data_IF_081046366256
#
_entry.id   IF_081046366256
#
_cell.length_a   1.000
_cell.length_b   1.000
_cell.length_c   1.000
_cell.angle_alpha   90.00
_cell.angle_beta   90.00
_cell.angle_gamma   90.00
#
_symmetry.space_group_name_H-M   'P 1'
#
loop_
_entity.id
_entity.type
_entity.pdbx_description
1 polymer ?
#
# COMPACT_ATOMS: atom_id res chain seq x y z
N UNK A 1 -1.76 15.20 -12.84
CA UNK A 1 -0.97 14.22 -13.96
C UNK A 1 -1.14 12.87 -14.03
N UNK A 2 -1.50 12.08 -13.16
CA UNK A 2 -1.90 10.81 -13.26
C UNK A 2 -2.80 10.52 -13.87
N UNK A 3 -3.90 11.48 -13.42
CA UNK A 3 -5.58 11.33 -13.78
C UNK A 3 -5.72 11.72 -15.44
N UNK A 4 -4.81 12.06 -16.44
CA UNK A 4 -4.28 11.72 -17.46
C UNK A 4 -3.73 10.60 -18.02
N UNK A 5 -2.77 10.33 -17.75
CA UNK A 5 -2.15 9.17 -18.04
C UNK A 5 -2.69 7.93 -17.90
N UNK A 6 -3.49 8.07 -16.86
CA UNK A 6 -4.75 6.57 -16.73
C UNK A 6 -5.99 6.66 -17.66
N UNK A 7 -6.01 7.84 -17.61
CA UNK A 7 -7.43 7.94 -18.74
C UNK A 7 -7.05 7.43 -20.11
N UNK A 8 -5.80 8.27 -20.82
CA UNK A 8 -5.16 7.87 -21.72
C UNK A 8 -4.83 6.40 -22.04
N UNK A 9 -4.27 5.51 -21.17
CA UNK A 9 -4.16 4.09 -21.25
C UNK A 9 -5.12 3.43 -21.50
N UNK A 10 -6.30 3.87 -20.55
CA UNK A 10 -8.17 3.11 -20.47
C UNK A 10 -8.24 3.82 -21.96
N UNK A 11 -8.54 4.50 -22.62
CA UNK A 11 -8.93 4.94 -24.27
C UNK A 11 -8.37 4.36 -25.09
N UNK A 12 -6.74 3.81 -24.91
CA UNK A 12 -6.42 3.38 -26.19
C UNK A 12 -6.27 1.57 -25.91
N UNK A 13 -6.89 1.44 -24.25
CA UNK A 13 -6.60 -0.09 -24.56
C UNK A 13 -8.44 -0.61 -24.87
N UNK A 14 -9.09 0.59 -24.95
CA UNK A 14 -10.51 0.17 -24.63
C UNK A 14 -11.04 -0.57 -23.44
N UNK A 15 -10.46 0.23 -22.00
CA UNK A 15 -10.72 -0.52 -20.52
C UNK A 15 -11.06 0.56 -19.86
N UNK A 16 -11.85 -0.32 -19.06
CA UNK A 16 -12.54 0.62 -17.75
C UNK A 16 -11.60 1.30 -17.11
N UNK A 17 -11.23 2.56 -16.66
CA UNK A 17 -10.65 3.42 -15.53
C UNK A 17 -11.66 4.17 -14.43
N UNK A 18 -11.29 4.25 -13.41
CA UNK A 18 -11.59 4.63 -12.07
C UNK A 18 -10.17 5.69 -11.58
N UNK A 19 -10.33 6.99 -11.66
CA UNK A 19 -9.61 7.76 -11.15
C UNK A 19 -9.94 8.29 -9.90
N UNK A 20 -9.00 9.28 -8.90
CA UNK A 20 -9.36 10.33 -8.04
C UNK A 20 -8.76 11.71 -8.65
N UNK A 21 -8.61 12.37 -7.97
CA UNK A 21 -7.95 13.47 -8.31
C UNK A 21 -6.56 13.96 -7.70
N UNK A 22 -6.29 12.60 -7.05
CA UNK A 22 -5.15 12.37 -6.56
C UNK A 22 -4.03 11.77 -7.71
N UNK A 23 -3.30 11.29 -7.02
CA UNK A 23 -2.02 10.55 -7.84
C UNK A 23 -2.47 8.89 -7.80
N UNK A 24 -3.67 8.08 -7.60
CA UNK A 24 -3.79 7.04 -7.52
C UNK A 24 -5.16 7.04 -8.56
N UNK A 25 -4.47 5.23 -9.61
CA UNK A 25 -5.45 5.50 -10.47
C UNK A 25 -5.95 3.71 -10.67
N UNK A 26 -7.19 3.28 -11.22
CA UNK A 26 -7.18 1.56 -11.18
C UNK A 26 -7.66 1.48 -13.01
N UNK A 27 -7.12 0.88 -13.53
CA UNK A 27 -7.40 0.25 -14.80
C UNK A 27 -7.50 -0.76 -15.11
N UNK A 28 -8.64 -1.50 -15.75
CA UNK A 28 -8.87 -3.15 -15.96
C UNK A 28 -9.35 -2.68 -17.65
N UNK A 29 -9.30 -4.29 -18.14
CA UNK A 29 -9.85 -5.08 -19.09
C UNK A 29 -11.24 -5.05 -18.45
N UNK A 30 -11.77 -5.83 -17.05
CA UNK A 30 -12.85 -6.09 -16.60
C UNK A 30 -13.85 -5.11 -15.87
N UNK A 31 -15.16 -5.51 -15.74
CA UNK A 31 -15.86 -3.95 -15.55
C UNK A 31 -15.70 -3.70 -14.30
N UNK A 32 -15.97 -2.41 -13.58
CA UNK A 32 -15.61 -1.54 -12.33
C UNK A 32 -17.35 -1.64 -11.96
N UNK A 33 -17.34 -1.98 -10.78
CA UNK A 33 -19.13 -2.37 -10.45
C UNK A 33 -18.93 -1.77 -9.18
N UNK A 34 -18.13 -1.29 -8.39
CA UNK A 34 -18.38 -0.92 -7.45
C UNK A 34 -16.50 -0.08 -7.16
N UNK A 35 -17.41 1.13 -6.51
CA UNK A 35 -15.44 2.09 -6.08
C UNK A 35 -15.73 2.40 -4.78
N UNK A 36 -14.22 2.65 -4.27
CA UNK A 36 -14.01 3.02 -2.66
C UNK A 36 -13.34 3.97 -2.23
N UNK A 37 -13.30 4.99 -1.82
CA UNK A 37 -12.60 6.33 -1.70
C UNK A 37 -12.51 6.69 -0.41
N UNK A 38 -10.79 6.88 -0.04
CA UNK A 38 -10.54 7.66 0.96
C UNK A 38 -10.98 9.29 1.35
N UNK A 39 -12.66 9.40 1.81
CA UNK A 39 -13.05 10.85 1.72
C UNK A 39 -12.19 11.51 3.06
N UNK A 40 -11.36 11.42 3.86
CA UNK A 40 -10.10 12.19 4.65
C UNK A 40 -9.14 12.66 4.06
N UNK A 41 -7.99 11.48 3.74
CA UNK A 41 -7.06 12.25 3.25
C UNK A 41 -6.75 12.07 2.03
N UNK A 42 -7.43 11.34 1.06
CA UNK A 42 -7.59 10.96 -0.65
C UNK A 42 -6.22 10.14 -1.04
N UNK A 43 -5.66 9.29 -0.07
CA UNK A 43 -4.33 8.83 -0.18
C UNK A 43 -4.63 7.34 -0.64
N UNK A 44 -5.54 7.30 -1.16
CA UNK A 44 -5.86 5.46 -1.69
C UNK A 44 -7.38 5.49 -2.71
N UNK A 45 -7.60 5.41 -3.39
CA UNK A 45 -8.66 4.45 -3.81
C UNK A 45 -8.89 2.93 -4.17
N UNK A 46 -10.14 2.88 -4.28
CA UNK A 46 -10.38 1.14 -4.54
C UNK A 46 -11.22 0.55 -5.22
N UNK A 47 -11.40 -0.28 -6.30
CA UNK A 47 -12.32 -0.68 -7.42
C UNK A 47 -12.76 -2.67 -6.69
N UNK A 48 -14.10 -2.62 -6.69
CA UNK A 48 -14.32 -3.93 -7.35
C UNK A 48 -14.69 -4.36 -8.67
N UNK A 49 -13.96 -5.47 -9.31
CA UNK A 49 -13.79 -5.81 -10.20
C UNK A 49 -14.32 -6.70 -11.08
N UNK A 50 -15.37 -6.95 -11.56
CA UNK A 50 -16.16 -8.80 -12.04
C UNK A 50 -14.93 -9.13 -13.28
N UNK A 51 -14.34 -10.20 -12.97
CA UNK A 51 -13.00 -10.98 -13.89
C UNK A 51 -14.19 -11.99 -14.58
N UNK A 52 -15.15 -12.05 -13.84
CA UNK A 52 -16.12 -13.84 -14.63
C UNK A 52 -17.55 -13.02 -13.85
N UNK A 53 -18.26 -13.36 -15.41
CA UNK A 53 -19.67 -13.20 -15.21
C UNK A 53 -20.96 -14.68 -15.17
N UNK A 54 -20.22 -15.63 -15.46
CA UNK A 54 -20.85 -16.83 -14.97
C UNK A 54 -19.48 -17.95 -14.85
N UNK A 55 -19.05 -18.64 -13.63
CA UNK A 55 -19.85 -17.97 -12.53
C UNK A 55 -19.62 -16.38 -12.31
N UNK A 56 -20.04 -15.64 -11.51
CA UNK A 56 -20.28 -14.31 -11.11
C UNK A 56 -18.69 -14.73 -9.86
N UNK A 57 -17.34 -13.82 -10.50
CA UNK A 57 -16.30 -13.97 -9.81
C UNK A 57 -16.00 -12.32 -9.62
N UNK A 58 -15.63 -11.76 -8.46
CA UNK A 58 -15.08 -10.58 -8.35
C UNK A 58 -13.78 -10.56 -7.57
N UNK A 59 -13.25 -9.65 -7.58
CA UNK A 59 -12.07 -9.29 -6.65
C UNK A 59 -11.86 -7.64 -6.28
N UNK A 60 -11.40 -7.39 -5.40
CA UNK A 60 -11.03 -5.46 -4.89
C UNK A 60 -9.64 -5.60 -5.14
N UNK A 61 -9.11 -4.45 -5.32
CA UNK A 61 -8.06 -4.02 -5.80
C UNK A 61 -8.10 -2.35 -5.38
N UNK A 62 -7.09 -2.03 -4.46
CA UNK A 62 -7.01 -0.98 -3.74
C UNK A 62 -5.23 -0.26 -4.46
N UNK A 63 -5.41 1.09 -4.92
CA UNK A 63 -4.15 1.78 -5.54
C UNK A 63 -3.93 2.88 -4.20
N UNK A 64 -2.81 3.01 -3.73
CA UNK A 64 -2.44 3.57 -2.71
C UNK A 64 -1.52 4.56 -3.26
N UNK A 65 -1.21 5.69 -2.39
CA UNK A 65 -0.24 6.70 -2.54
C UNK A 65 -0.41 7.74 -0.92
N UNK A 66 0.85 7.34 0.00
CA UNK A 66 0.57 7.84 1.15
C UNK A 66 1.97 9.18 1.38
N UNK A 67 1.37 9.70 1.95
CA UNK A 67 2.34 10.77 2.20
C UNK A 67 4.01 10.54 1.89
N UNK A 68 4.84 11.24 1.67
CA UNK A 68 6.28 11.01 1.05
C UNK A 68 6.77 11.55 2.44
N UNK A 69 6.91 12.45 2.64
CA UNK A 69 8.10 13.00 4.26
C UNK A 69 6.93 13.46 4.87
N UNK A 70 7.91 13.33 6.51
CA UNK A 70 8.90 12.92 6.63
C UNK A 70 9.71 11.49 5.87
N UNK A 71 10.56 11.07 5.30
CA UNK A 71 10.82 10.14 4.66
C UNK A 71 11.47 9.02 5.43
N UNK A 72 11.24 8.17 6.71
CA UNK A 72 12.41 7.87 7.25
C UNK A 72 14.07 7.16 7.05
N UNK A 73 13.56 5.86 5.81
CA UNK A 73 15.00 5.63 5.63
C UNK A 73 15.80 6.72 5.25
N UNK A 74 15.76 7.94 4.95
CA UNK A 74 16.78 9.50 5.03
C UNK A 74 16.95 10.09 6.25
N UNK A 75 16.05 9.70 6.80
CA UNK A 75 16.55 10.51 8.89
C UNK A 75 17.44 9.32 9.01
N UNK A 76 17.29 8.12 8.92
CA UNK A 76 18.43 6.90 9.55
C UNK A 76 20.07 7.39 8.89
N UNK A 77 19.37 7.22 6.89
CA UNK A 77 20.65 7.16 6.52
C UNK A 77 21.62 8.23 6.18
N UNK A 78 20.56 9.92 6.41
CA UNK A 78 21.35 10.97 5.92
C UNK A 78 21.38 11.70 7.48
N UNK A 79 20.33 11.64 8.12
CA UNK A 79 20.19 12.52 9.26
C UNK A 79 20.77 11.69 10.59
N UNK A 80 21.49 10.67 10.20
CA UNK A 80 21.87 9.85 11.03
C UNK A 80 20.79 9.38 12.46
N UNK A 81 19.69 9.76 12.68
CA UNK A 81 18.96 9.20 13.35
C UNK A 81 18.41 7.59 14.13
N UNK A 82 19.67 7.84 14.92
CA UNK A 82 19.58 6.12 15.34
C UNK A 82 18.61 5.65 16.63
N UNK A 83 17.98 6.63 17.16
CA UNK A 83 17.12 6.51 18.48
C UNK A 83 15.31 5.71 17.62
N UNK A 84 14.80 4.77 18.02
CA UNK A 84 13.92 4.17 17.86
C UNK A 84 12.57 5.33 17.77
N UNK A 85 12.65 5.68 18.90
CA UNK A 85 12.04 6.51 19.35
C UNK A 85 11.73 8.00 18.73
N UNK A 86 12.95 8.67 18.82
CA UNK A 86 13.12 9.51 17.60
C UNK A 86 12.65 9.70 16.36
N UNK A 87 12.80 8.70 15.81
CA UNK A 87 12.37 8.03 14.70
C UNK A 87 10.98 7.81 14.29
N UNK A 88 10.30 6.82 15.51
CA UNK A 88 9.03 7.04 15.14
C UNK A 88 8.27 8.23 15.50
N UNK A 89 8.80 9.35 16.04
CA UNK A 89 8.41 10.71 16.56
C UNK A 89 8.36 11.44 15.04
N UNK A 90 9.69 11.18 14.52
CA UNK A 90 9.58 11.81 12.84
C UNK A 90 8.64 10.97 11.83
N UNK A 91 8.26 9.69 11.61
CA UNK A 91 7.43 9.13 11.35
C UNK A 91 5.96 9.24 10.84
N UNK A 92 5.83 9.69 12.53
CA UNK A 92 4.32 10.06 12.82
C UNK A 92 4.01 11.21 12.18
N UNK A 93 4.97 12.27 11.79
CA UNK A 93 4.47 13.50 11.34
C UNK A 93 4.46 13.40 10.03
N UNK A 94 4.65 12.32 9.49
CA UNK A 94 4.10 12.32 7.53
C UNK A 94 2.85 11.67 7.72
N UNK A 95 2.08 11.62 8.45
CA UNK A 95 0.61 11.62 8.13
C UNK A 95 0.08 10.09 8.04
N UNK A 96 1.28 9.27 7.15
CA UNK A 96 1.00 7.79 6.53
C UNK A 96 0.11 6.66 7.47
N UNK A 97 0.45 6.89 8.77
CA UNK A 97 -0.53 5.98 9.60
C UNK A 97 -1.24 6.21 9.64
N UNK A 98 -2.44 7.52 9.71
CA UNK A 98 -3.74 7.66 10.07
C UNK A 98 -4.34 7.49 8.61
N UNK A 99 -3.45 7.60 7.80
CA UNK A 99 -3.97 7.48 5.95
C UNK A 99 -4.09 6.35 5.91
N UNK A 100 -3.09 4.75 6.32
CA UNK A 100 -3.04 3.59 6.33
C UNK A 100 -4.97 2.99 7.32
N UNK A 101 -4.33 3.96 8.46
CA UNK A 101 -5.68 3.35 9.44
C UNK A 101 -7.16 3.62 8.77
N UNK A 102 -7.28 4.88 7.84
CA UNK A 102 -8.47 5.52 7.07
C UNK A 102 -8.62 4.19 6.13
N UNK A 103 -7.46 3.72 5.61
CA UNK A 103 -7.90 2.85 4.34
C UNK A 103 -8.25 1.15 5.43
N UNK A 104 -7.31 0.71 6.54
CA UNK A 104 -7.90 -0.09 6.83
C UNK A 104 -9.57 -0.39 7.37
N UNK A 105 -10.01 0.85 8.20
CA UNK A 105 -10.87 0.74 8.66
C UNK A 105 -12.29 1.07 7.21
N UNK A 106 -11.90 2.05 6.37
CA UNK A 106 -13.04 1.60 5.37
C UNK A 106 -13.11 0.35 4.41
N UNK A 107 -12.02 -0.48 4.75
CA UNK A 107 -12.42 -1.61 3.55
C UNK A 107 -12.47 -2.95 4.43
N UNK A 108 -12.49 -2.81 6.05
CA UNK A 108 -12.76 -3.56 6.80
C UNK A 108 -13.25 -4.63 6.91
N UNK A 109 -15.02 -4.43 6.32
CA UNK A 109 -15.26 -5.29 6.13
C UNK A 109 -14.96 -6.82 4.84
N UNK A 110 -14.68 -5.81 4.01
CA UNK A 110 -13.75 -6.69 2.51
C UNK A 110 -12.60 -7.47 2.63
N UNK A 111 -11.83 -6.75 4.22
CA UNK A 111 -11.16 -7.52 4.25
C UNK A 111 -11.55 -8.63 5.10
N UNK A 112 -12.33 -8.89 6.17
CA UNK A 112 -12.43 -9.82 6.80
C UNK A 112 -13.54 -10.86 5.93
N UNK A 113 -13.65 -10.69 4.72
CA UNK A 113 -14.33 -11.44 3.86
C UNK A 113 -13.51 -11.47 2.45
N UNK A 114 -12.08 -11.50 2.55
CA UNK A 114 -11.45 -11.95 1.68
C UNK A 114 -11.35 -13.09 1.15
N UNK A 115 -12.03 -14.11 1.54
CA UNK A 115 -12.00 -15.50 1.53
C UNK A 115 -12.85 -15.88 0.28
N UNK A 116 -13.90 -15.11 0.24
CA UNK A 116 -15.40 -14.84 -0.73
C UNK A 116 -14.63 -14.11 -1.69
N UNK A 117 -14.14 -12.81 -1.43
CA UNK A 117 -13.87 -12.16 -2.36
C UNK A 117 -13.09 -11.54 -2.00
N UNK A 118 -11.32 -11.52 -3.06
CA UNK A 118 -10.11 -11.52 -2.75
C UNK A 118 -9.94 -10.09 -2.94
N UNK A 119 -8.85 -9.48 -1.98
CA UNK A 119 -8.84 -8.32 -1.75
C UNK A 119 -6.91 -7.97 -1.56
N UNK A 120 -6.71 -6.75 -2.85
CA UNK A 120 -5.62 -6.31 -3.35
C UNK A 120 -4.82 -5.34 -3.16
N UNK A 121 -4.28 -4.74 -2.58
CA UNK A 121 -3.80 -3.69 -2.09
C UNK A 121 -2.49 -3.26 -2.23
N UNK A 122 -2.01 -2.43 -3.17
CA UNK A 122 -0.51 -1.97 -3.89
C UNK A 122 -0.51 -0.42 -4.33
N UNK A 123 0.77 -0.34 -4.72
CA UNK A 123 1.00 1.27 -4.70
C UNK A 123 2.12 1.74 -3.84
N UNK A 124 2.10 3.20 -3.64
CA UNK A 124 3.34 4.03 -3.12
C UNK A 124 3.16 4.22 -1.68
N UNK A 125 3.50 3.16 -0.95
CA UNK A 125 3.35 3.68 0.66
C UNK A 125 3.96 4.46 1.32
N UNK A 126 5.27 5.23 0.64
CA UNK A 126 6.51 5.66 0.94
C UNK A 126 6.74 5.47 2.36
N UNK A 127 6.89 3.97 3.01
CA UNK A 127 7.39 3.55 3.95
C UNK A 127 7.98 2.08 3.26
N UNK A 128 9.30 1.43 4.06
CA UNK A 128 9.58 -0.23 3.71
C UNK A 128 8.34 -0.87 4.36
N UNK A 129 8.81 -2.36 3.95
CA UNK A 129 7.95 -3.22 4.72
C UNK A 129 8.52 -3.47 6.32
N UNK A 130 7.75 -3.60 7.25
CA UNK A 130 8.27 -3.47 8.31
C UNK A 130 9.13 -5.12 8.85
N UNK A 131 8.94 -5.73 7.75
CA UNK A 131 9.59 -7.49 7.58
C UNK A 131 10.80 -7.20 7.45
N UNK A 132 11.12 -6.03 6.36
CA UNK A 132 12.52 -5.83 6.35
C UNK A 132 13.74 -4.99 6.60
N UNK A 133 13.15 -4.22 7.73
CA UNK A 133 14.20 -3.76 8.63
C UNK A 133 14.72 -4.65 9.94
N UNK A 134 15.22 -5.85 9.78
CA UNK A 134 16.05 -6.74 10.88
C UNK A 134 17.29 -6.72 11.26
N UNK A 135 17.69 -7.10 12.02
CA UNK A 135 18.62 -7.24 12.52
C UNK A 135 19.65 -8.16 11.48
N UNK A 136 19.18 -9.35 10.75
CA UNK A 136 20.17 -9.80 9.44
C UNK A 136 19.87 -8.60 8.41
N UNK A 137 19.23 -7.72 8.17
CA UNK A 137 19.74 -7.12 7.47
C UNK A 137 19.83 -5.74 7.53
N UNK A 138 20.59 -5.17 8.73
CA UNK A 138 20.22 -4.00 9.00
C UNK A 138 21.60 -3.47 8.66
N UNK A 139 23.12 -4.09 8.43
CA UNK A 139 23.99 -3.71 7.17
C UNK A 139 23.49 -2.54 6.19
N UNK A 140 22.17 -3.51 4.86
CA UNK A 140 21.79 -2.86 4.18
C UNK A 140 20.58 -1.73 4.32
N UNK A 141 20.46 -0.95 5.30
CA UNK A 141 19.34 0.11 6.26
C UNK A 141 20.09 0.77 7.08
N UNK A 142 21.59 1.17 6.39
CA UNK A 142 22.45 2.15 7.48
C UNK A 142 22.58 1.41 9.20
N UNK A 143 22.91 -0.01 9.34
CA UNK A 143 22.71 -0.17 10.68
C UNK A 143 21.64 -0.55 11.27
N UNK A 144 20.50 -0.04 11.06
CA UNK A 144 19.00 0.29 11.52
C UNK A 144 18.24 -1.02 11.41
N UNK A 145 17.47 -1.48 12.54
CA UNK A 145 16.56 -2.07 12.82
C UNK A 145 15.20 -1.55 13.36
N UNK A 146 13.94 -1.70 12.28
CA UNK A 146 13.02 -0.64 12.77
C UNK A 146 11.29 -1.52 12.30
N UNK A 147 10.28 -1.05 13.27
CA UNK A 147 9.18 -1.75 12.93
C UNK A 147 8.66 -0.65 12.40
N UNK A 148 8.49 -0.59 11.05
CA UNK A 148 7.89 0.74 10.22
C UNK A 148 6.41 0.00 10.56
N UNK A 149 5.43 0.88 11.37
CA UNK A 149 4.05 1.03 11.48
C UNK A 149 3.13 1.13 10.76
N UNK A 150 2.93 1.61 9.42
CA UNK A 150 2.44 1.89 8.17
C UNK A 150 1.92 0.13 7.92
N UNK A 151 3.19 -0.78 7.32
CA UNK A 151 2.83 -1.78 7.03
C UNK A 151 2.53 -3.15 7.62
N UNK A 152 3.11 -2.45 9.06
CA UNK A 152 2.40 -4.04 10.20
C UNK A 152 0.89 -3.78 10.35
N UNK A 153 0.40 -2.37 10.32
CA UNK A 153 -1.14 -2.06 10.32
C UNK A 153 -1.65 -3.45 9.50
N UNK A 154 -1.36 -3.48 7.98
CA UNK A 154 -1.89 -4.43 7.08
C UNK A 154 -1.56 -5.92 7.73
N UNK A 155 -0.83 -5.99 8.30
CA UNK A 155 -0.23 -7.10 8.73
C UNK A 155 -1.24 -7.63 9.94
N UNK A 156 -0.94 -6.85 10.85
CA UNK A 156 -2.19 -6.97 12.08
C UNK A 156 -3.73 -6.57 11.74
N UNK A 157 -4.49 -6.40 10.57
CA UNK A 157 -5.69 -6.87 10.15
C UNK A 157 -5.60 -7.86 8.94
N UNK A 158 -4.95 -8.69 9.20
CA UNK A 158 -4.85 -9.90 8.21
C UNK A 158 -4.67 -9.79 6.82
N UNK A 159 -4.08 -9.10 6.48
CA UNK A 159 -3.13 -9.04 5.10
C UNK A 159 -2.08 -9.73 4.92
N UNK A 160 -1.58 -10.08 4.07
CA UNK A 160 -0.11 -10.99 3.68
C UNK A 160 0.50 -9.65 2.42
N UNK A 161 1.30 -9.32 3.07
CA UNK A 161 2.89 -9.45 2.34
C UNK A 161 3.22 -10.48 1.06
N UNK A 162 2.81 -10.37 0.42
CA UNK A 162 2.99 -11.44 -1.09
C UNK A 162 4.16 -11.53 -1.40
N UNK A 163 4.91 -10.43 -1.28
CA UNK A 163 6.59 -10.49 -0.97
C UNK A 163 7.09 -11.37 -0.12
N UNK A 164 6.88 -11.31 0.99
CA UNK A 164 7.51 -12.45 2.21
C UNK A 164 7.28 -13.51 2.62
N UNK A 165 5.91 -13.69 2.09
CA UNK A 165 5.24 -15.23 1.54
C UNK A 165 6.00 -15.92 0.79
N UNK A 166 6.61 -15.29 -0.38
CA UNK A 166 7.13 -16.09 -1.24
C UNK A 166 8.51 -16.00 -0.91
N UNK A 167 9.39 -14.90 0.07
CA UNK A 167 10.50 -14.65 -0.11
C UNK A 167 11.06 -14.22 1.59
N UNK A 168 10.58 -15.46 2.30
CA UNK A 168 10.41 -14.93 3.63
C UNK A 168 11.83 -15.44 4.93
N UNK A 169 13.15 -15.08 3.85
CA UNK A 169 14.14 -14.26 4.21
C UNK A 169 14.97 -13.15 3.80
N UNK A 170 14.62 -12.18 4.67
CA UNK A 170 14.89 -11.12 4.34
C UNK A 170 16.49 -10.95 4.24
N UNK A 171 17.54 -11.50 4.23
CA UNK A 171 18.75 -11.44 4.15
C UNK A 171 19.44 -12.39 2.86
N UNK A 172 18.38 -13.44 2.63
CA UNK A 172 18.51 -14.03 1.16
C UNK A 172 17.71 -13.13 0.01
N UNK A 173 17.07 -12.25 0.62
CA UNK A 173 15.64 -11.59 -0.93
C UNK A 173 15.36 -10.34 -0.08
N UNK A 174 16.71 -9.56 -0.08
CA UNK A 174 15.93 -8.29 0.46
C UNK A 174 15.32 -7.14 -0.17
N UNK A 175 14.26 -7.02 0.68
CA UNK A 175 12.94 -5.88 -0.17
C UNK A 175 13.78 -4.76 0.28
N UNK A 176 13.76 -4.27 -1.55
CA UNK A 176 13.74 -2.75 -1.71
C UNK A 176 12.99 -1.33 -1.49
#
# INVERSE_FOLDING_TARGET
EAYGIALSIAEYLDWYVYNSSSSTAIISQYPITEVFLDQTFNSFIGARIQISSNPIKDIIVCSVHLSPYPYGPYEICFANVADSTELLLIDSLSGRLPQINSLVSTMAQHIANADSIPIFIGGDFNTPSHQDYTAATASNHCESIYQWPVTQVLTDNGMIDSFREIHSDPDIDPGN
#
